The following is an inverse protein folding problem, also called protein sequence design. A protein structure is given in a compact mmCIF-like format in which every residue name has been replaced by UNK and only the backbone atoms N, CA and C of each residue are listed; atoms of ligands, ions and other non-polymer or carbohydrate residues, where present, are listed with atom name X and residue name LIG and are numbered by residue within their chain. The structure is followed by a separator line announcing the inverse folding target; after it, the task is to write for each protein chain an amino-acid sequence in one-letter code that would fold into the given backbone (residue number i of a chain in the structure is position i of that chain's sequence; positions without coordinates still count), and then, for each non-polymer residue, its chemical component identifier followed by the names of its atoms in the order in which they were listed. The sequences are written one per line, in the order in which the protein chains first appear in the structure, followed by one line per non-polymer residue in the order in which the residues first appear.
data_IF_901447223636
#
_entry.id   IF_901447223636
#
_cell.length_a   1.000
_cell.length_b   1.000
_cell.length_c   1.000
_cell.angle_alpha   90.00
_cell.angle_beta   90.00
_cell.angle_gamma   90.00
#
_symmetry.space_group_name_H-M   'P 1'
#
loop_
_entity.id
_entity.type
_entity.pdbx_description
1 polymer ?
#
# COMPACT_ATOMS: atom_id res chain seq x y z
N UNK A 1 25.67 24.93 5.47
CA UNK A 1 24.80 24.75 4.81
C UNK A 1 24.11 26.15 4.59
N UNK A 2 23.92 26.44 3.21
CA UNK A 2 23.16 28.01 2.67
C UNK A 2 21.19 27.42 3.09
N UNK A 3 20.58 28.47 2.94
CA UNK A 3 19.71 28.69 2.89
C UNK A 3 19.10 28.27 0.99
N UNK A 4 19.98 28.64 0.03
CA UNK A 4 19.33 28.27 -0.93
C UNK A 4 19.69 26.25 -1.08
N UNK A 5 20.64 26.22 -0.47
CA UNK A 5 20.41 24.60 -0.39
C UNK A 5 19.58 23.45 0.34
N UNK A 6 19.02 24.33 1.13
CA UNK A 6 18.03 23.89 2.31
C UNK A 6 17.09 24.01 1.15
N UNK A 7 16.34 24.62 0.99
CA UNK A 7 15.56 24.63 -0.26
C UNK A 7 15.81 24.16 -1.22
N UNK A 8 16.71 23.68 -1.81
CA UNK A 8 17.00 22.68 -2.81
C UNK A 8 16.90 21.23 -2.22
N UNK A 9 17.33 20.92 -1.30
CA UNK A 9 17.04 19.52 -0.75
C UNK A 9 15.51 19.29 -0.12
N UNK A 10 14.78 20.39 0.23
CA UNK A 10 13.55 20.44 0.59
C UNK A 10 12.59 20.12 -0.91
N UNK A 11 12.87 20.77 -1.74
CA UNK A 11 12.05 20.36 -3.12
C UNK A 11 12.36 19.17 -3.19
N UNK A 12 13.40 18.68 -3.44
CA UNK A 12 14.01 17.48 -4.04
C UNK A 12 13.02 16.64 -2.87
N UNK A 13 13.20 16.19 -2.01
CA UNK A 13 13.01 15.40 -1.01
C UNK A 13 11.24 15.18 -0.84
N UNK A 14 10.42 16.12 -1.52
CA UNK A 14 9.01 16.24 -1.14
C UNK A 14 8.84 15.77 -2.75
N UNK A 15 9.73 16.09 -3.77
CA UNK A 15 9.41 15.38 -5.22
C UNK A 15 9.17 13.78 -5.28
N UNK A 16 10.40 13.33 -4.44
CA UNK A 16 10.39 12.09 -4.10
C UNK A 16 9.75 11.31 -3.18
N UNK A 17 9.06 12.36 -2.28
CA UNK A 17 8.06 11.69 -1.19
C UNK A 17 6.22 11.55 -2.16
N UNK A 18 6.82 12.84 -2.93
CA UNK A 18 5.32 12.20 -4.12
C UNK A 18 5.44 11.07 -5.25
N UNK A 19 6.29 10.93 -5.28
CA UNK A 19 6.93 9.70 -6.44
C UNK A 19 6.62 8.03 -5.73
N UNK A 20 7.29 8.40 -4.46
CA UNK A 20 7.22 6.68 -3.19
C UNK A 20 5.95 6.89 -3.15
N UNK A 21 5.02 8.10 -2.72
CA UNK A 21 3.12 7.97 -2.70
C UNK A 21 2.54 7.23 -3.75
N UNK A 22 2.76 8.02 -4.60
CA UNK A 22 2.11 7.05 -6.28
C UNK A 22 2.40 5.62 -6.06
N UNK A 23 4.24 4.95 -6.16
CA UNK A 23 4.35 3.73 -6.22
C UNK A 23 3.59 2.64 -5.30
N UNK A 24 3.80 3.50 -4.00
CA UNK A 24 2.91 2.55 -3.11
C UNK A 24 1.66 2.63 -2.35
N UNK A 25 1.07 3.75 -3.28
CA UNK A 25 -0.51 3.20 -4.13
C UNK A 25 -0.51 2.16 -4.83
N UNK A 26 0.23 2.34 -5.68
CA UNK A 26 0.42 1.01 -6.96
C UNK A 26 0.27 -0.03 -6.49
N UNK A 27 1.84 -0.48 -5.26
CA UNK A 27 2.06 -1.77 -4.82
C UNK A 27 1.15 -1.93 -3.62
N UNK A 28 0.29 -0.89 -3.37
CA UNK A 28 -0.80 -1.81 -2.45
C UNK A 28 -2.26 -2.19 -3.45
N UNK A 29 -2.11 -1.57 -4.53
CA UNK A 29 -3.39 -2.31 -5.88
C UNK A 29 -3.19 -3.50 -6.13
N UNK A 30 -1.94 -3.85 -6.25
CA UNK A 30 -1.08 -4.92 -6.90
C UNK A 30 -0.86 -5.92 -5.92
N UNK A 31 -1.26 -5.61 -4.44
CA UNK A 31 -0.99 -6.53 -3.23
C UNK A 31 -2.72 -6.83 -2.89
N UNK A 32 -3.62 -6.07 -3.15
CA UNK A 32 -5.21 -6.27 -2.68
C UNK A 32 -5.44 -7.33 -4.30
N UNK A 33 -5.15 -7.02 -5.47
CA UNK A 33 -5.07 -7.79 -6.34
C UNK A 33 -4.83 -9.36 -6.27
N UNK A 34 -3.67 -9.37 -5.50
CA UNK A 34 -2.68 -10.75 -5.59
C UNK A 34 -3.83 -11.69 -4.54
N UNK A 35 -3.95 -10.78 -3.45
CA UNK A 35 -4.84 -11.69 -2.01
C UNK A 35 -6.10 -11.88 -2.41
N UNK A 36 -6.84 -11.04 -3.62
CA UNK A 36 -7.99 -11.62 -3.75
C UNK A 36 -7.93 -12.63 -5.05
N UNK A 37 -7.02 -12.90 -5.91
CA UNK A 37 -6.39 -13.86 -6.63
C UNK A 37 -6.34 -15.07 -5.72
N UNK A 38 -5.29 -14.79 -4.42
CA UNK A 38 -5.69 -16.14 -3.76
C UNK A 38 -7.07 -16.45 -3.15
N UNK A 39 -7.97 -15.42 -2.43
CA UNK A 39 -9.01 -15.71 -2.13
C UNK A 39 -9.81 -16.84 -3.13
N UNK A 40 -9.88 -16.15 -4.47
CA UNK A 40 -10.39 -17.11 -5.34
C UNK A 40 -9.75 -18.21 -5.57
N UNK A 41 -9.16 -18.49 -5.43
CA UNK A 41 -8.09 -20.06 -5.38
C UNK A 41 -8.26 -20.78 -4.02
N UNK A 42 -9.00 -20.23 -3.32
CA UNK A 42 -9.37 -21.14 -2.11
C UNK A 42 -8.69 -20.84 -0.83
N UNK A 43 -7.71 -20.46 -1.14
CA UNK A 43 -6.78 -19.77 0.40
C UNK A 43 -7.66 -18.77 0.99
N UNK A 44 -7.82 -19.22 2.58
CA UNK A 44 -8.70 -18.33 3.04
C UNK A 44 -7.61 -17.06 4.12
N UNK A 45 -8.05 -16.29 4.67
CA UNK A 45 -7.29 -15.47 4.98
C UNK A 45 -5.94 -15.41 6.57
N UNK A 46 -6.09 -16.29 6.84
CA UNK A 46 -4.92 -17.19 7.77
C UNK A 46 -4.04 -17.72 6.82
N UNK A 47 -3.98 -18.21 5.92
CA UNK A 47 -2.99 -18.85 4.87
C UNK A 47 -2.13 -17.76 4.61
N UNK A 48 -3.11 -16.64 3.75
CA UNK A 48 -2.69 -15.39 3.26
C UNK A 48 -1.50 -14.38 4.42
N UNK A 49 -2.05 -14.53 5.48
CA UNK A 49 -1.87 -13.88 6.88
C UNK A 49 -0.21 -14.23 7.05
N UNK A 50 -0.06 -15.74 6.75
CA UNK A 50 1.43 -16.49 7.22
C UNK A 50 2.10 -16.19 6.11
N UNK A 51 1.76 -15.95 5.00
CA UNK A 51 2.89 -15.89 3.83
C UNK A 51 3.36 -14.48 3.73
N UNK A 52 2.20 -13.48 4.61
CA UNK A 52 2.77 -11.64 4.78
C UNK A 52 3.71 -11.24 6.12
N UNK A 53 3.69 -12.47 6.97
CA UNK A 53 3.95 -12.18 8.13
C UNK A 53 2.78 -10.92 9.15
N UNK A 54 1.58 -10.92 8.43
CA UNK A 54 0.49 -10.05 9.10
C UNK A 54 -0.68 -10.87 10.10
N UNK A 55 -1.53 -9.96 10.45
CA UNK A 55 -2.57 -11.05 11.35
C UNK A 55 -3.67 -10.50 10.09
N UNK A 56 -4.60 -11.96 10.32
CA UNK A 56 -5.56 -11.95 9.32
C UNK A 56 -6.80 -10.89 9.05
N UNK A 57 -6.92 -10.45 10.06
CA UNK A 57 -7.23 -8.97 10.32
C UNK A 57 -6.85 -7.44 9.48
N UNK A 58 -5.21 -7.62 9.38
CA UNK A 58 -4.79 -7.02 8.46
C UNK A 58 -4.87 -7.48 7.13
N UNK A 59 -4.93 -8.40 7.02
CA UNK A 59 -5.67 -9.13 4.97
C UNK A 59 -6.81 -8.54 4.88
N UNK A 60 -7.73 -8.82 5.74
CA UNK A 60 -9.13 -8.29 5.54
C UNK A 60 -9.24 -6.97 5.33
N UNK A 61 -8.41 -6.03 6.32
CA UNK A 61 -8.70 -4.99 6.34
C UNK A 61 -7.96 -4.35 4.75
N UNK A 62 -6.85 -4.70 4.59
CA UNK A 62 -6.54 -4.13 3.21
C UNK A 62 -7.46 -4.93 1.88
N UNK A 63 -7.76 -6.30 2.01
CA UNK A 63 -8.68 -6.51 1.15
C UNK A 63 -9.97 -5.73 0.97
N UNK A 64 -10.79 -5.49 1.51
CA UNK A 64 -11.87 -4.41 1.68
C UNK A 64 -12.20 -2.99 1.72
N UNK A 65 -10.59 -2.91 1.69
CA UNK A 65 -9.79 -1.25 1.93
C UNK A 65 -11.06 -0.15 0.39
N UNK A 66 -10.99 -1.05 -0.67
CA UNK A 66 -11.68 -0.25 -1.81
C UNK A 66 -13.14 -0.12 -1.92
N UNK A 67 -13.80 -1.05 -0.83
CA UNK A 67 -15.61 -0.78 -0.59
C UNK A 67 -15.67 0.15 0.25
N UNK A 68 -14.63 0.99 1.08
CA UNK A 68 -15.13 1.74 1.89
C UNK A 68 -15.24 2.94 1.12
N UNK A 69 -14.30 3.48 0.04
CA UNK A 69 -13.80 4.50 -0.55
C UNK A 69 -15.08 4.84 -1.52
N UNK A 70 -15.92 4.11 -2.18
CA UNK A 70 -16.40 3.72 -3.32
C UNK A 70 -17.89 4.43 -2.67
N UNK A 71 -17.86 4.51 -1.32
CA UNK A 71 -19.52 5.00 -1.05
C UNK A 71 -19.60 5.90 -0.63
N UNK A 72 -18.76 6.69 -0.73
CA UNK A 72 -18.97 8.17 -0.56
C UNK A 72 -18.95 9.00 -2.06
#
# INVERSE_FOLDING_TARGET
MDESSAVEELLAAHAEMESLTIALADARERRRAAARRLLELGRGFPWIAAQLGVTPQAVDGFVKYKDRNQRT
#
